data_IF_402532939739
#
_entry.id   IF_402532939739
#
_cell.length_a   1.000
_cell.length_b   1.000
_cell.length_c   1.000
_cell.angle_alpha   90.00
_cell.angle_beta   90.00
_cell.angle_gamma   90.00
#
_symmetry.space_group_name_H-M   'P 1'
#
loop_
_entity.id
_entity.type
_entity.pdbx_description
1 polymer ?
#
# COMPACT_ATOMS: atom_id res chain seq x y z
N UNK A 1 1.86 0.27 5.80
CA UNK A 1 0.69 -0.84 5.10
C UNK A 1 -0.18 -1.35 6.36
N UNK A 2 -1.29 -1.23 6.41
CA UNK A 2 -2.33 -2.14 7.24
C UNK A 2 -2.13 -3.37 6.31
N UNK A 3 -2.09 -4.36 7.56
CA UNK A 3 -2.21 -5.60 7.89
C UNK A 3 -2.96 -6.38 8.22
N UNK A 4 -3.52 -8.17 8.85
CA UNK A 4 -3.84 -8.59 9.59
C UNK A 4 -3.07 -9.70 9.96
N UNK A 5 -3.29 -10.14 11.18
CA UNK A 5 -2.49 -11.57 11.33
C UNK A 5 -2.35 -12.75 10.40
N UNK A 6 -3.56 -13.30 9.94
CA UNK A 6 -3.85 -14.25 9.29
C UNK A 6 -4.14 -13.95 7.80
N UNK A 7 -3.55 -12.85 7.22
CA UNK A 7 -3.43 -12.65 6.20
C UNK A 7 -2.07 -12.82 5.28
N UNK A 8 -2.71 -13.65 4.38
CA UNK A 8 -1.45 -14.51 3.41
C UNK A 8 -1.23 -13.56 2.36
N UNK A 9 -2.01 -12.51 1.66
CA UNK A 9 -1.24 -11.63 0.87
C UNK A 9 -0.37 -10.49 1.55
N UNK A 10 -0.73 -10.31 2.89
CA UNK A 10 -0.18 -9.12 3.48
C UNK A 10 1.35 -9.76 3.62
N UNK A 11 1.59 -10.96 4.07
CA UNK A 11 2.72 -11.67 3.75
C UNK A 11 3.80 -12.02 2.98
N UNK A 12 2.97 -11.83 1.54
CA UNK A 12 3.69 -11.59 0.39
C UNK A 12 4.09 -10.06 0.07
N UNK A 13 3.30 -9.25 0.58
CA UNK A 13 3.57 -7.37 0.66
C UNK A 13 4.59 -7.51 1.48
N UNK A 14 4.82 -7.83 2.81
CA UNK A 14 5.78 -7.71 3.92
C UNK A 14 7.36 -7.99 2.70
N UNK A 15 7.11 -9.40 2.17
CA UNK A 15 8.35 -9.66 1.34
C UNK A 15 8.77 -7.91 0.44
N UNK A 16 7.46 -8.30 -0.38
CA UNK A 16 8.04 -6.95 -0.88
C UNK A 16 8.85 -5.77 -0.24
N UNK A 17 8.35 -5.23 0.52
CA UNK A 17 8.20 -4.07 0.81
C UNK A 17 9.95 -4.23 1.81
N UNK A 18 9.96 -5.41 2.57
CA UNK A 18 11.60 -5.49 2.67
C UNK A 18 12.46 -5.78 1.20
N UNK A 19 12.21 -5.90 0.48
CA UNK A 19 13.06 -5.61 -0.92
C UNK A 19 13.04 -4.51 -1.56
N UNK A 20 12.35 -3.52 -1.14
CA UNK A 20 12.62 -2.19 -1.41
C UNK A 20 12.83 -1.29 -0.45
N UNK A 21 12.92 -1.47 0.90
CA UNK A 21 13.58 -1.50 2.33
C UNK A 21 15.02 -1.67 1.77
N UNK A 22 15.58 -2.50 1.70
CA UNK A 22 17.11 -2.62 1.14
C UNK A 22 17.34 -1.93 -0.24
N UNK A 23 16.62 -1.57 -0.66
CA UNK A 23 17.19 -0.40 -2.00
C UNK A 23 17.23 1.06 -1.11
N UNK A 24 15.93 1.15 -0.51
CA UNK A 24 15.95 2.50 0.14
C UNK A 24 16.05 2.78 1.82
N UNK A 25 17.18 2.48 1.90
CA UNK A 25 17.28 2.06 3.62
C UNK A 25 16.87 3.60 4.44
N UNK A 26 16.83 4.73 3.65
CA UNK A 26 16.04 5.83 4.34
C UNK A 26 14.61 6.34 4.52
N UNK A 27 13.91 5.67 3.55
CA UNK A 27 12.53 5.43 3.38
C UNK A 27 12.04 4.35 4.73
N UNK A 28 11.08 5.45 5.45
CA UNK A 28 10.30 5.14 6.72
C UNK A 28 9.32 4.25 6.02
N UNK A 29 9.55 3.00 6.77
CA UNK A 29 7.75 2.15 6.74
C UNK A 29 7.60 1.61 7.76
N UNK A 30 6.01 1.70 7.92
CA UNK A 30 5.49 1.12 9.43
C UNK A 30 4.39 -0.25 8.44
N UNK A 31 4.65 -0.64 9.61
CA UNK A 31 3.19 -2.29 9.57
C UNK A 31 2.02 -1.62 10.42
N UNK A 32 1.27 -1.86 10.50
CA UNK A 32 0.27 -1.43 11.29
C UNK A 32 -0.91 -2.83 11.14
N UNK A 33 -1.08 -3.15 12.45
CA UNK A 33 -2.11 -4.55 12.39
C UNK A 33 -3.18 -3.88 12.80
N UNK A 34 -4.57 -4.17 11.83
CA UNK A 34 -5.91 -3.31 12.13
C UNK A 34 -6.76 -4.31 13.16
N UNK A 35 -6.23 -5.17 13.84
CA UNK A 35 -6.84 -5.66 14.79
C UNK A 35 -6.21 -4.76 16.10
N UNK A 36 -4.87 -4.84 16.19
CA UNK A 36 -4.07 -4.07 17.03
C UNK A 36 -4.38 -2.32 17.01
N UNK A 37 -4.48 -1.63 15.88
CA UNK A 37 -5.29 -0.63 15.72
C UNK A 37 -6.28 -0.16 15.14
N UNK A 38 -7.27 -0.70 15.63
CA UNK A 38 -8.47 -0.87 14.98
C UNK A 38 -9.72 0.68 14.38
N UNK A 39 -9.06 1.59 15.72
CA UNK A 39 -9.31 3.47 15.45
C UNK A 39 -8.89 3.89 14.37
N UNK A 40 -7.27 3.41 14.07
CA UNK A 40 -6.34 4.06 13.12
C UNK A 40 -7.05 3.37 11.97
N UNK A 41 -7.26 2.34 11.53
CA UNK A 41 -7.77 1.71 10.43
C UNK A 41 -9.20 2.17 10.16
N UNK A 42 -10.20 2.41 11.05
CA UNK A 42 -11.19 2.80 10.88
C UNK A 42 -11.33 4.30 10.19
N UNK A 43 -10.30 5.47 10.75
CA UNK A 43 -10.04 6.79 10.89
C UNK A 43 -9.32 6.88 9.32
N UNK A 44 -8.26 5.68 9.04
CA UNK A 44 -7.91 5.98 7.36
C UNK A 44 -8.72 4.91 6.41
N UNK A 45 -10.36 4.79 6.60
CA UNK A 45 -11.12 4.03 5.83
C UNK A 45 -10.16 2.77 5.30
N UNK A 46 -9.81 1.72 6.07
CA UNK A 46 -9.19 0.70 5.78
C UNK A 46 -10.15 -0.47 5.52
N UNK A 47 -10.64 -0.73 4.56
CA UNK A 47 -11.57 -1.71 4.18
C UNK A 47 -10.72 -3.16 3.41
N UNK A 48 -9.86 -3.20 3.67
CA UNK A 48 -9.41 -4.86 2.82
C UNK A 48 -7.84 -4.81 3.14
N UNK A 49 -7.17 -5.75 3.78
CA UNK A 49 -6.03 -5.87 4.12
C UNK A 49 -5.12 -6.75 2.95
N UNK A 50 -3.93 -6.33 2.38
CA UNK A 50 -3.28 -5.42 2.74
C UNK A 50 -3.47 -4.28 1.75
N UNK A 51 -3.67 -3.29 2.56
CA UNK A 51 -3.84 -1.79 2.15
C UNK A 51 -2.15 -0.71 2.26
N UNK A 52 -1.91 -0.10 1.62
CA UNK A 52 -0.51 0.67 1.69
C UNK A 52 -1.24 2.19 1.09
N UNK A 53 -0.59 2.95 2.36
CA UNK A 53 -0.68 4.19 2.30
C UNK A 53 0.96 4.76 1.95
N UNK A 54 1.03 5.60 1.26
CA UNK A 54 1.77 6.42 0.83
C UNK A 54 1.25 7.88 1.27
N UNK A 55 2.45 8.34 1.89
CA UNK A 55 2.72 10.01 2.53
C UNK A 55 3.88 11.05 2.39
N UNK A 56 2.82 12.01 2.25
CA UNK A 56 3.83 13.15 1.96
C UNK A 56 3.96 13.98 3.25
N UNK A 57 4.40 14.35 4.36
CA UNK A 57 3.72 14.20 5.16
C UNK A 57 2.40 13.49 6.38
N UNK A 58 1.61 14.32 6.63
CA UNK A 58 0.36 14.30 7.09
C UNK A 58 -0.77 13.80 5.68
N UNK A 59 -0.07 14.33 4.38
CA UNK A 59 -1.20 14.18 3.28
C UNK A 59 -0.76 12.49 2.46
N UNK A 60 -1.85 11.80 2.46
CA UNK A 60 -2.12 10.59 1.61
C UNK A 60 -1.71 11.29 0.08
N UNK A 61 -0.80 10.63 -0.26
CA UNK A 61 -0.30 11.00 -1.87
C UNK A 61 -0.97 9.59 -2.77
N UNK A 62 -1.11 8.53 -2.30
CA UNK A 62 -1.46 7.20 -3.37
C UNK A 62 -2.06 6.17 -2.35
N UNK A 63 -2.89 5.32 -2.31
CA UNK A 63 -3.46 4.19 -1.63
C UNK A 63 -2.86 2.90 -2.55
N UNK A 64 -3.23 2.29 -2.16
CA UNK A 64 -3.12 0.25 -3.02
C UNK A 64 -3.61 -0.35 -2.46
N UNK A 65 -4.56 -1.21 -2.80
CA UNK A 65 -4.87 -2.36 -2.25
C UNK A 65 -4.22 -3.53 -2.72
N UNK A 66 -4.24 -4.78 -2.17
CA UNK A 66 -3.40 -6.01 -2.56
C UNK A 66 -2.07 -5.82 -2.69
N UNK A 67 -1.74 -6.89 -3.09
CA UNK A 67 -0.18 -7.53 -3.31
C UNK A 67 0.63 -6.68 -4.36
N UNK A 68 1.13 -5.60 -3.98
CA UNK A 68 2.18 -4.88 -5.01
C UNK A 68 3.27 -5.63 -5.62
N UNK A 69 4.16 -5.25 -6.41
CA UNK A 69 5.25 -5.55 -6.85
C UNK A 69 6.76 -4.03 -5.98
N UNK A 70 7.79 -4.87 -6.20
CA UNK A 70 8.49 -3.73 -5.72
C UNK A 70 8.67 -2.99 -6.67
N UNK A 71 8.93 -2.80 -7.84
CA UNK A 71 8.82 -1.33 -8.70
C UNK A 71 7.87 -0.60 -8.75
N UNK A 72 6.27 -1.09 -8.52
CA UNK A 72 5.21 -0.80 -8.25
C UNK A 72 5.49 0.61 -7.16
N UNK A 73 5.79 -0.13 -6.14
CA UNK A 73 6.49 0.66 -4.67
C UNK A 73 7.67 1.77 -5.58
N UNK A 74 8.16 1.36 -5.77
CA UNK A 74 9.69 2.26 -6.01
C UNK A 74 8.60 3.86 -6.99
N UNK A 75 8.27 3.02 -8.19
CA UNK A 75 7.15 4.46 -8.51
C UNK A 75 6.48 5.12 -7.56
N UNK A 76 5.97 4.49 -6.65
CA UNK A 76 4.63 5.21 -5.78
C UNK A 76 5.71 6.49 -4.96
N UNK A 77 7.20 5.76 -4.67
CA UNK A 77 8.34 6.78 -3.90
C UNK A 77 8.68 8.56 -4.73
N UNK A 78 8.88 7.50 -6.28
CA UNK A 78 9.03 8.37 -7.41
C UNK A 78 8.04 9.63 -7.39
N UNK A 79 7.06 9.06 -7.28
CA UNK A 79 5.73 10.21 -7.25
C UNK A 79 5.54 11.11 -6.33
N UNK A 80 6.07 10.55 -5.11
CA UNK A 80 5.40 11.76 -4.02
C UNK A 80 7.06 12.45 -4.16
N UNK A 81 8.10 12.49 -4.33
CA UNK A 81 9.59 12.97 -4.48
C UNK A 81 9.44 14.38 -5.53
N UNK A 82 8.34 13.79 -6.98
CA UNK A 82 8.60 14.43 -7.79
C UNK A 82 6.98 15.42 -7.39
N UNK A 83 6.58 15.44 -6.41
CA UNK A 83 4.94 16.05 -6.27
C UNK A 83 3.96 15.96 -7.37
N UNK A 84 4.28 15.07 -7.74
CA UNK A 84 2.91 14.77 -9.08
C UNK A 84 1.74 13.81 -8.31
N UNK A 85 1.01 14.40 -8.00
CA UNK A 85 -0.20 13.42 -7.04
C UNK A 85 -0.95 12.91 -8.64
N UNK A 86 -0.92 11.28 -8.07
CA UNK A 86 -1.69 10.44 -9.07
C UNK A 86 -3.22 10.95 -9.60
N UNK A 87 -3.64 10.60 -11.04
CA UNK A 87 -5.20 10.33 -11.53
C UNK A 87 -5.59 9.11 -10.56
N UNK A 88 -6.20 9.11 -9.69
CA UNK A 88 -6.48 7.57 -8.73
C UNK A 88 -6.88 6.87 -9.44
N UNK A 89 -6.48 5.69 -9.61
CA UNK A 89 -6.57 4.57 -9.87
C UNK A 89 -8.43 3.95 -10.06
N UNK A 90 -8.44 3.95 -11.34
CA UNK A 90 -9.92 3.21 -12.04
C UNK A 90 -9.60 1.83 -11.54
N UNK A 91 -10.55 1.32 -10.70
CA UNK A 91 -10.92 0.11 -10.40
C UNK A 91 -10.07 -0.84 -10.72
N UNK A 92 -9.56 -1.91 -10.51
CA UNK A 92 -8.90 -3.42 -11.02
C UNK A 92 -10.52 -4.01 -11.60
N UNK A 93 -10.57 -4.62 -12.58
CA UNK A 93 -11.38 -5.92 -13.37
C UNK A 93 -12.79 -5.93 -13.44
N UNK A 94 -12.67 -5.93 -14.87
CA UNK A 94 -13.16 -6.03 -15.72
C UNK A 94 -13.35 -7.88 -16.39
N UNK A 95 -12.89 -8.84 -15.60
CA UNK A 95 -13.01 -10.18 -16.30
C UNK A 95 -13.74 -10.25 -17.91
N UNK A 96 -14.26 -10.31 -18.93
CA UNK A 96 -14.97 -10.42 -19.92
C UNK A 96 -15.75 -12.38 -19.56
N UNK A 97 -16.73 -12.53 -19.53
CA UNK A 97 -17.53 -13.25 -19.33
C UNK A 97 -17.49 -14.11 -20.68
N UNK A 98 -16.57 -15.47 -21.16
CA UNK A 98 -17.05 -15.97 -22.24
C UNK A 98 -18.34 -16.71 -22.66
N UNK A 99 -18.82 -15.68 -24.01
CA UNK A 99 -20.66 -16.31 -24.41
C UNK A 99 -19.66 -17.61 -25.09
#
# INVERSE_FOLDING_TARGET
>A
MFSSLFCVPCQATRRTLQEVQRLLPWLPMEELDVAAHPELAEEERIRSTPTILVRAGDREVLRAEGVPTAPQVLQAVVRVMDGTAPAAPGGASERPDPA
#
